data_IF_109338554689
#
_entry.id   IF_109338554689
#
_cell.length_a   1.000
_cell.length_b   1.000
_cell.length_c   1.000
_cell.angle_alpha   90.00
_cell.angle_beta   90.00
_cell.angle_gamma   90.00
#
_symmetry.space_group_name_H-M   'P 1'
#
loop_
_entity.id
_entity.type
_entity.pdbx_description
1 polymer ?
#
# COMPACT_ATOMS: atom_id res chain seq x y z
N UNK A 1 -11.53 -6.86 18.35
CA UNK A 1 -10.92 -6.42 16.86
C UNK A 1 -12.28 -6.80 15.63
N UNK A 2 -12.64 -5.32 15.18
CA UNK A 2 -13.41 -5.77 14.16
C UNK A 2 -11.90 -6.10 12.77
N UNK A 3 -13.06 -7.03 11.85
CA UNK A 3 -12.71 -7.47 10.80
C UNK A 3 -11.98 -6.18 9.87
N UNK A 4 -12.10 -4.87 9.64
CA UNK A 4 -11.06 -4.12 8.89
C UNK A 4 -9.90 -3.69 10.14
N UNK A 5 -9.60 -3.57 11.46
CA UNK A 5 -8.80 -3.79 11.90
C UNK A 5 -7.81 -4.94 12.35
N UNK A 6 -8.22 -5.66 11.52
CA UNK A 6 -7.13 -6.97 11.41
C UNK A 6 -6.88 -6.98 9.71
N UNK A 7 -7.87 -6.57 8.94
CA UNK A 7 -6.91 -6.36 7.54
C UNK A 7 -5.91 -5.37 7.47
N UNK A 8 -6.79 -3.95 8.37
CA UNK A 8 -5.48 -2.91 8.30
C UNK A 8 -3.80 -3.51 9.13
N UNK A 9 -4.55 -3.85 10.07
CA UNK A 9 -2.48 -4.43 10.75
C UNK A 9 -1.93 -5.28 9.92
N UNK A 10 -2.81 -6.32 9.28
CA UNK A 10 -1.94 -7.56 8.34
C UNK A 10 -1.42 -6.58 7.01
N UNK A 11 -2.13 -5.68 6.52
CA UNK A 11 -1.69 -4.76 5.50
C UNK A 11 -0.31 -3.64 5.91
N UNK A 12 -0.31 -3.21 7.29
CA UNK A 12 0.40 -2.09 7.51
C UNK A 12 1.70 -2.88 8.00
N UNK A 13 1.46 -4.29 8.56
CA UNK A 13 2.73 -4.97 8.63
C UNK A 13 3.38 -5.65 7.22
N UNK A 14 2.38 -5.83 6.31
CA UNK A 14 3.17 -6.43 4.97
C UNK A 14 4.21 -5.15 4.36
N UNK A 15 3.57 -4.14 4.54
CA UNK A 15 4.27 -2.75 4.04
C UNK A 15 5.45 -2.73 4.65
N UNK A 16 5.29 -2.38 5.96
CA UNK A 16 6.46 -1.68 6.61
C UNK A 16 7.23 -3.37 7.31
N UNK A 17 7.57 -4.30 6.63
CA UNK A 17 8.52 -5.49 6.83
C UNK A 17 9.40 -5.87 5.17
N UNK A 18 8.15 -5.66 4.64
CA UNK A 18 8.95 -6.16 3.29
C UNK A 18 8.99 -5.03 1.79
N UNK A 19 8.17 -4.06 2.15
CA UNK A 19 8.93 -2.95 1.26
C UNK A 19 9.94 -1.49 1.54
N UNK A 20 10.98 -1.82 0.30
CA UNK A 20 11.97 -0.52 0.85
C UNK A 20 11.69 0.20 -0.20
N UNK A 21 12.76 0.91 -0.18
CA UNK A 21 12.90 2.14 -1.20
C UNK A 21 13.53 1.83 -2.39
N UNK A 22 13.14 2.18 -3.80
CA UNK A 22 13.84 1.96 -4.80
C UNK A 22 12.72 0.22 -5.64
N UNK A 23 12.27 -0.05 -5.04
CA UNK A 23 11.28 -1.11 -4.83
C UNK A 23 10.02 -0.98 -6.18
N UNK A 24 10.04 -1.75 -6.94
CA UNK A 24 8.61 -1.96 -8.28
C UNK A 24 7.63 -2.98 -7.74
N UNK A 25 6.71 -2.65 -6.41
CA UNK A 25 5.95 -3.02 -6.30
C UNK A 25 4.26 -3.66 -6.63
N UNK A 26 4.02 -4.52 -6.86
CA UNK A 26 2.48 -4.86 -7.57
C UNK A 26 1.31 -4.79 -6.25
N UNK A 27 0.55 -4.10 -6.98
CA UNK A 27 -0.26 -3.37 -5.62
C UNK A 27 -2.11 -4.45 -5.87
N UNK A 28 -2.40 -4.91 -5.47
CA UNK A 28 -3.50 -6.04 -5.03
C UNK A 28 -4.45 -5.41 -4.91
N UNK A 29 -5.63 -6.11 -5.02
CA UNK A 29 -7.11 -5.36 -5.00
C UNK A 29 -7.95 -6.45 -4.28
N UNK A 30 -8.88 -4.92 -3.14
CA UNK A 30 -9.63 -5.98 -2.34
C UNK A 30 -9.41 -4.78 -0.94
N UNK A 31 -10.42 -4.92 0.29
CA UNK A 31 -10.55 -4.29 0.75
C UNK A 31 -9.26 -3.64 1.92
N UNK A 32 -8.04 -5.43 2.02
CA UNK A 32 -7.03 -5.71 2.76
C UNK A 32 -6.23 -4.88 2.16
N UNK A 33 -5.89 -4.78 0.91
CA UNK A 33 -4.98 -4.29 -0.18
C UNK A 33 -5.11 -3.05 -0.15
N UNK A 34 -6.13 -1.85 0.04
CA UNK A 34 -6.43 -0.71 0.04
C UNK A 34 -5.80 -0.07 1.22
N UNK A 35 -5.81 -0.99 2.44
CA UNK A 35 -4.80 -0.51 3.29
C UNK A 35 -3.00 -0.45 2.99
N UNK A 36 -2.94 -1.49 2.12
CA UNK A 36 -1.23 -1.21 1.88
C UNK A 36 -1.26 -0.20 1.15
N UNK A 37 -2.09 -0.38 -0.13
CA UNK A 37 -1.71 0.86 -1.06
C UNK A 37 -1.21 1.99 0.30
N UNK A 38 -2.70 2.47 0.73
CA UNK A 38 -2.68 3.66 1.67
C UNK A 38 -1.44 3.33 2.56
N UNK A 39 -1.26 2.50 3.36
CA UNK A 39 0.55 2.82 4.09
C UNK A 39 1.33 3.17 3.28
N UNK A 40 1.45 2.04 1.87
CA UNK A 40 2.82 2.77 0.54
C UNK A 40 2.78 4.12 0.73
N UNK A 41 1.38 4.78 0.37
CA UNK A 41 1.19 6.44 0.02
C UNK A 41 1.69 7.08 1.37
N UNK A 42 1.30 6.82 2.23
CA UNK A 42 1.86 7.58 3.78
C UNK A 42 3.20 7.70 4.02
N UNK A 43 4.12 6.70 3.96
CA UNK A 43 5.40 6.46 3.81
C UNK A 43 6.36 7.16 2.96
N UNK A 44 5.47 7.03 1.66
CA UNK A 44 6.16 7.78 0.29
C UNK A 44 5.43 9.23 1.18
N UNK A 45 4.90 9.95 1.33
CA UNK A 45 4.92 11.46 1.02
C UNK A 45 5.26 11.90 2.77
N UNK A 46 5.57 11.17 3.86
CA UNK A 46 6.27 11.34 5.10
C UNK A 46 8.52 10.95 4.19
N UNK A 47 8.58 10.49 3.03
CA UNK A 47 9.76 10.36 2.61
C UNK A 47 10.78 9.40 3.34
N UNK A 48 9.65 8.41 3.90
CA UNK A 48 10.37 7.43 4.50
C UNK A 48 10.50 6.40 3.70
N UNK A 49 9.72 6.16 2.51
CA UNK A 49 10.21 5.65 1.18
C UNK A 49 9.98 6.00 0.05
N UNK A 50 10.67 5.72 -0.66
CA UNK A 50 11.64 6.68 -1.84
C UNK A 50 11.82 6.17 -3.22
N UNK A 51 11.21 6.56 -4.21
CA UNK A 51 11.56 5.77 -5.44
C UNK A 51 10.96 4.46 -5.88
N UNK A 52 9.65 4.55 -5.08
CA UNK A 52 9.10 3.05 -5.20
C UNK A 52 7.60 3.23 -6.41
N UNK A 53 7.82 2.34 -7.10
CA UNK A 53 7.26 2.11 -8.61
C UNK A 53 6.07 1.36 -8.19
N UNK A 54 4.44 1.92 -7.96
CA UNK A 54 3.37 1.05 -8.01
C UNK A 54 2.95 0.21 -9.34
N UNK A 55 2.52 -1.19 -9.58
CA UNK A 55 1.91 -1.72 -10.57
C UNK A 55 0.76 -2.28 -10.47
N UNK A 56 -0.46 -1.53 -10.63
CA UNK A 56 -1.57 -1.93 -10.14
C UNK A 56 -2.08 -3.08 -10.84
N UNK A 57 -3.15 -4.06 -10.02
CA UNK A 57 -3.96 -4.90 -10.15
C UNK A 57 -5.02 -5.07 -11.14
N UNK A 58 -5.89 -3.45 -11.14
CA UNK A 58 -6.88 -3.11 -11.22
C UNK A 58 -6.84 -1.78 -11.28
N UNK A 59 -8.06 -1.22 -12.02
CA UNK A 59 -8.35 0.30 -12.30
C UNK A 59 -8.64 1.10 -11.21
N UNK A 60 -9.75 0.00 -9.96
CA UNK A 60 -9.88 0.90 -8.84
C UNK A 60 -8.70 1.32 -8.07
N UNK A 61 -7.52 0.08 -7.87
CA UNK A 61 -6.32 0.38 -7.11
C UNK A 61 -5.41 1.19 -7.97
N UNK A 62 -5.32 1.28 -8.95
CA UNK A 62 -4.30 2.67 -9.86
C UNK A 62 -5.08 3.68 -9.63
N UNK A 63 -7.02 4.00 -9.41
CA UNK A 63 -7.25 5.49 -8.97
C UNK A 63 -6.98 5.86 -7.68
N UNK A 64 -6.84 4.85 -6.42
CA UNK A 64 -6.67 4.59 -5.43
C UNK A 64 -4.81 5.30 -5.38
N UNK A 65 -4.34 4.80 -5.63
CA UNK A 65 -2.83 4.88 -5.75
C UNK A 65 -2.45 6.19 -6.85
N UNK A 66 -3.33 7.03 -7.19
CA UNK A 66 -3.03 8.42 -7.79
C UNK A 66 -3.88 9.45 -7.37
N UNK A 67 -4.70 9.29 -5.92
CA UNK A 67 -5.14 10.01 -5.72
C UNK A 67 -4.32 10.37 -3.90
N UNK A 68 -3.25 9.95 -3.69
CA UNK A 68 -2.35 9.71 -2.29
C UNK A 68 -0.72 10.31 -3.02
#
# INVERSE_FOLDING_TARGET
>A
MSDDDLKREAASAAVERYVESGMVVGLGTGTTATFAVRRIGELVASGELRDVRGVPTSARTMALANEL
#
